data_IF_386547090762
#
_entry.id   IF_386547090762
#
_cell.length_a   1.000
_cell.length_b   1.000
_cell.length_c   1.000
_cell.angle_alpha   90.00
_cell.angle_beta   90.00
_cell.angle_gamma   90.00
#
_symmetry.space_group_name_H-M   'P 1'
#
loop_
_entity.id
_entity.type
_entity.pdbx_description
1 polymer ?
#
# COMPACT_ATOMS: atom_id res chain seq x y z
N UNK A 1 10.16 0.69 -0.10
CA UNK A 1 9.33 -0.82 0.23
C UNK A 1 10.56 -1.36 1.95
N UNK A 2 9.61 -1.80 2.47
CA UNK A 2 10.22 -2.77 3.38
C UNK A 2 10.78 -3.63 2.73
N UNK A 3 11.73 -4.75 2.82
CA UNK A 3 11.82 -6.35 3.10
C UNK A 3 11.52 -6.72 3.31
N UNK A 4 10.14 -7.69 3.02
CA UNK A 4 8.68 -8.44 3.23
C UNK A 4 9.54 -9.59 3.71
N UNK A 5 10.48 -10.29 3.12
CA UNK A 5 10.83 -11.64 2.82
C UNK A 5 11.74 -12.13 3.89
N UNK A 6 12.92 -11.21 4.25
CA UNK A 6 13.59 -11.50 5.22
C UNK A 6 12.78 -10.77 6.36
N UNK A 7 12.35 -10.26 6.73
CA UNK A 7 11.72 -9.84 8.17
C UNK A 7 10.55 -10.97 8.01
N UNK A 8 9.89 -11.86 7.40
CA UNK A 8 8.98 -13.16 7.35
C UNK A 8 10.09 -14.33 7.85
N UNK A 9 10.70 -14.53 7.27
CA UNK A 9 12.29 -15.41 7.67
C UNK A 9 12.64 -15.38 8.79
N UNK A 10 12.82 -14.10 9.32
CA UNK A 10 13.50 -13.85 10.56
C UNK A 10 12.26 -14.41 11.79
N UNK A 11 10.52 -13.41 11.16
CA UNK A 11 9.88 -13.60 12.43
C UNK A 11 9.70 -15.66 12.41
N UNK A 12 9.30 -16.61 10.97
CA UNK A 12 9.37 -17.96 10.96
C UNK A 12 10.66 -18.93 11.86
N UNK A 13 11.98 -18.16 11.73
CA UNK A 13 12.96 -18.62 12.44
C UNK A 13 12.64 -18.52 14.02
N UNK A 14 12.10 -17.83 14.85
CA UNK A 14 11.52 -17.31 16.12
C UNK A 14 10.08 -18.03 16.33
N UNK A 15 9.73 -18.57 15.37
CA UNK A 15 8.08 -18.91 15.62
C UNK A 15 7.18 -17.86 15.87
N UNK A 16 6.94 -16.88 15.50
CA UNK A 16 6.39 -15.62 15.38
C UNK A 16 5.70 -15.63 14.45
N UNK A 17 4.76 -15.03 14.24
CA UNK A 17 3.93 -14.63 13.23
C UNK A 17 4.47 -13.38 12.41
N UNK A 18 4.08 -13.51 11.69
CA UNK A 18 4.11 -12.48 10.20
C UNK A 18 3.09 -11.80 9.10
N UNK A 19 2.30 -10.86 9.79
CA UNK A 19 2.05 -10.20 9.21
C UNK A 19 1.98 -8.57 8.46
N UNK A 20 1.55 -8.61 6.78
CA UNK A 20 2.35 -7.48 6.09
C UNK A 20 0.73 -6.59 5.70
N UNK A 21 1.11 -5.49 5.57
CA UNK A 21 -0.38 -4.62 5.12
C UNK A 21 0.14 -4.46 3.51
N UNK A 22 -0.58 -5.59 2.44
CA UNK A 22 -0.40 -5.37 1.25
C UNK A 22 -0.83 -4.22 0.42
N UNK A 23 -2.03 -3.19 1.03
CA UNK A 23 -2.67 -2.50 0.38
C UNK A 23 -1.93 -1.37 -0.61
N UNK A 24 -0.69 -1.11 -0.47
CA UNK A 24 0.34 -0.07 -1.38
C UNK A 24 0.21 -0.83 -2.23
N UNK A 25 0.82 -2.41 -2.06
CA UNK A 25 1.49 -3.04 -2.83
C UNK A 25 1.05 -4.26 -3.67
N UNK A 26 -0.25 -4.94 -3.24
CA UNK A 26 -0.90 -5.96 -4.53
C UNK A 26 -1.26 -5.05 -5.82
N UNK A 27 -1.03 -5.68 -6.38
CA UNK A 27 -1.34 -5.56 -7.62
C UNK A 27 -0.40 -4.31 -8.36
N UNK A 28 0.86 -3.59 -7.97
CA UNK A 28 1.62 -2.71 -8.34
C UNK A 28 2.98 -3.16 -8.25
N UNK A 29 3.42 -4.49 -7.34
CA UNK A 29 5.02 -5.01 -7.45
C UNK A 29 4.51 -6.23 -7.53
N UNK A 30 5.32 -7.47 -7.88
CA UNK A 30 5.29 -8.57 -7.39
C UNK A 30 5.17 -9.19 -6.01
N UNK A 31 3.97 -9.74 -5.86
CA UNK A 31 3.65 -9.50 -4.35
C UNK A 31 2.99 -11.61 -4.03
N UNK A 32 3.68 -12.30 -4.83
CA UNK A 32 4.10 -13.74 -4.52
C UNK A 32 3.77 -13.99 -2.78
N UNK A 33 2.79 -15.02 -2.69
CA UNK A 33 2.61 -14.90 -0.97
C UNK A 33 3.80 -16.12 -0.73
N UNK A 34 4.12 -16.94 -1.31
CA UNK A 34 5.21 -17.93 -1.40
C UNK A 34 6.70 -17.44 -1.61
N UNK A 35 7.25 -16.38 -2.30
CA UNK A 35 8.25 -15.91 -2.35
C UNK A 35 8.34 -14.54 -1.02
N UNK A 36 7.04 -14.16 -0.52
CA UNK A 36 7.12 -13.25 0.75
C UNK A 36 7.51 -14.15 1.59
N UNK A 37 6.61 -14.85 1.95
CA UNK A 37 6.91 -16.12 3.11
C UNK A 37 6.10 -15.45 4.13
N UNK A 38 5.17 -14.43 4.73
CA UNK A 38 4.28 -14.13 5.27
C UNK A 38 3.28 -14.99 5.63
N UNK A 39 2.88 -14.85 7.14
CA UNK A 39 1.15 -15.75 7.40
C UNK A 39 0.13 -15.14 7.17
N UNK A 40 0.00 -13.77 7.02
CA UNK A 40 -1.30 -13.00 6.63
C UNK A 40 -0.84 -11.72 5.65
N UNK A 41 -1.40 -11.15 5.01
CA UNK A 41 -1.34 -10.03 4.22
C UNK A 41 -2.75 -9.47 3.89
N UNK A 42 -2.67 -8.31 4.50
CA UNK A 42 -4.18 -7.12 3.80
C UNK A 42 -4.22 -6.73 2.67
N UNK A 43 -5.06 -6.31 2.20
CA UNK A 43 -5.26 -6.37 0.62
C UNK A 43 -6.25 -5.19 0.38
N UNK A 44 -6.79 -4.17 -0.10
CA UNK A 44 -7.35 -3.15 -0.03
C UNK A 44 -8.14 -3.51 -1.62
N UNK A 45 -9.13 -3.27 -2.17
CA UNK A 45 -10.01 -3.27 -3.82
C UNK A 45 -9.35 -2.07 -3.86
N UNK A 46 -10.05 -1.18 -3.22
CA UNK A 46 -9.78 0.50 -3.95
C UNK A 46 -8.35 1.10 -4.31
N UNK A 47 -7.07 0.56 -3.77
CA UNK A 47 -6.07 0.67 -4.28
C UNK A 47 -5.60 0.14 -5.10
N UNK A 48 -6.13 -0.78 -5.73
CA UNK A 48 -5.77 -1.45 -7.14
C UNK A 48 -7.29 -1.33 -8.19
N UNK A 49 -7.94 -0.12 -8.12
CA UNK A 49 -9.11 0.35 -9.02
C UNK A 49 -10.01 -0.45 -9.15
N UNK A 50 -10.33 -1.72 -7.92
CA UNK A 50 -11.69 -2.46 -7.24
C UNK A 50 -13.01 -1.53 -6.48
N UNK A 51 -13.77 -2.23 -6.23
CA UNK A 51 -14.50 -1.55 -5.32
C UNK A 51 -14.17 -0.67 -3.83
N UNK A 52 -14.64 0.17 -3.52
CA UNK A 52 -14.65 0.78 -2.25
C UNK A 52 -15.47 -0.39 -0.87
N UNK A 53 -15.11 -0.28 -0.20
CA UNK A 53 -15.30 -0.80 1.00
C UNK A 53 -15.18 -2.34 1.01
N UNK A 54 -14.75 -2.86 0.12
CA UNK A 54 -13.97 -4.43 -0.13
C UNK A 54 -12.49 -4.04 -0.30
N UNK A 55 -12.21 -5.19 0.70
CA UNK A 55 -10.62 -5.82 0.84
C UNK A 55 -10.50 -7.24 0.90
N UNK A 56 -9.66 -7.85 1.05
CA UNK A 56 -9.22 -9.11 1.92
C UNK A 56 -7.97 -9.26 2.61
N UNK A 57 -7.85 -10.37 3.32
CA UNK A 57 -7.05 -10.64 3.95
C UNK A 57 -6.85 -12.63 3.65
N UNK A 58 -5.29 -12.43 2.90
CA UNK A 58 -4.55 -13.98 2.87
C UNK A 58 -4.23 -14.34 4.36
N UNK A 59 -4.75 -15.63 4.66
CA UNK A 59 -4.40 -16.05 6.09
C UNK A 59 -3.59 -17.66 5.60
N UNK A 60 -2.68 -17.97 6.04
CA UNK A 60 -1.65 -19.08 5.47
C UNK A 60 -2.51 -19.83 6.04
N UNK A 61 -2.38 -21.47 5.34
CA UNK A 61 -3.31 -22.86 5.82
C UNK A 61 -1.97 -23.32 6.55
N UNK A 62 -2.67 -23.25 7.94
CA UNK A 62 -1.44 -23.48 9.21
C UNK A 62 -2.45 -24.28 10.10
N UNK A 63 -1.62 -25.50 10.63
CA UNK A 63 -2.46 -25.90 11.59
C UNK A 63 -2.43 -25.32 13.15
N UNK A 64 -1.30 -24.26 13.49
CA UNK A 64 -0.84 -23.39 15.05
C UNK A 64 -1.74 -22.15 14.38
N UNK A 65 -2.55 -21.67 13.14
CA UNK A 65 -2.61 -20.07 12.90
C UNK A 65 -4.51 -19.99 13.37
N UNK A 66 -4.75 -19.73 14.36
CA UNK A 66 -6.67 -19.62 14.17
C UNK A 66 -6.72 -17.60 14.38
N UNK A 67 -7.43 -17.29 13.85
CA UNK A 67 -7.64 -16.12 13.59
C UNK A 67 -9.14 -15.62 14.86
N UNK A 68 -9.22 -14.99 15.85
CA UNK A 68 -10.66 -15.06 16.69
C UNK A 68 -11.15 -14.38 15.77
N UNK A 69 -12.42 -14.38 15.37
CA UNK A 69 -13.82 -13.61 14.98
C UNK A 69 -13.65 -12.43 15.56
N UNK A 70 -13.69 -11.40 14.83
CA UNK A 70 -14.28 -9.75 15.08
C UNK A 70 -15.91 -9.38 15.22
N UNK A 71 -16.25 -10.58 13.94
CA UNK A 71 -17.47 -10.08 13.71
C UNK A 71 -18.59 -11.20 13.81
N UNK A 72 -19.10 -11.75 14.80
CA UNK A 72 -20.01 -12.93 15.16
C UNK A 72 -21.10 -12.98 14.33
N UNK A 73 -22.01 -13.90 14.10
CA UNK A 73 -23.04 -14.82 13.76
C UNK A 73 -22.90 -16.10 12.76
N UNK A 74 -22.89 -15.93 11.47
CA UNK A 74 -23.52 -17.58 10.83
C UNK A 74 -22.27 -17.99 9.97
N UNK A 75 -21.20 -17.57 10.59
CA UNK A 75 -20.03 -18.65 10.40
C UNK A 75 -19.31 -18.45 8.94
N UNK A 76 -19.40 -17.12 8.13
CA UNK A 76 -19.20 -16.92 6.79
C UNK A 76 -17.34 -17.08 7.16
N UNK A 77 -17.13 -17.05 5.65
CA UNK A 77 -15.14 -16.98 5.76
C UNK A 77 -15.18 -17.97 6.72
N UNK A 78 -15.35 -19.38 6.52
CA UNK A 78 -15.06 -20.18 7.68
C UNK A 78 -14.88 -19.71 9.02
N UNK A 79 -15.92 -19.12 9.30
CA UNK A 79 -15.69 -18.23 10.51
C UNK A 79 -15.07 -17.54 11.43
N UNK A 80 -14.22 -16.53 10.16
CA UNK A 80 -12.93 -15.73 10.33
C UNK A 80 -13.89 -14.60 10.42
N UNK A 81 -15.17 -14.21 9.65
CA UNK A 81 -15.52 -12.88 9.38
C UNK A 81 -17.35 -13.62 9.17
N UNK A 82 -18.47 -13.40 10.11
CA UNK A 82 -19.95 -13.73 9.78
C UNK A 82 -19.90 -12.10 8.35
N UNK A 83 -21.20 -12.63 8.61
CA UNK A 83 -21.90 -11.45 7.58
C UNK A 83 -21.83 -11.75 5.60
N UNK A 84 -23.55 -11.59 5.47
CA UNK A 84 -23.83 -12.03 3.98
C UNK A 84 -22.60 -11.68 2.98
N UNK A 85 -22.24 -12.28 2.17
CA UNK A 85 -21.09 -12.03 1.41
C UNK A 85 -21.55 -10.64 0.53
N UNK A 86 -20.45 -9.40 0.04
CA UNK A 86 -21.14 -8.66 -0.79
C UNK A 86 -20.03 -9.33 -2.04
N UNK A 87 -21.37 -10.17 -2.90
CA UNK A 87 -20.57 -10.70 -3.76
C UNK A 87 -20.58 -10.47 -5.27
N UNK A 88 -20.87 -9.35 -5.38
CA UNK A 88 -20.56 -8.02 -6.29
C UNK A 88 -19.37 -7.52 -6.29
N UNK A 89 -18.88 -7.27 -4.97
CA UNK A 89 -17.68 -6.38 -4.26
C UNK A 89 -16.44 -7.13 -4.50
N UNK A 90 -16.98 -8.49 -4.00
CA UNK A 90 -15.65 -9.82 -4.51
C UNK A 90 -15.95 -9.61 -6.16
N UNK A 91 -16.64 -10.04 -6.58
CA UNK A 91 -16.52 -10.26 -8.10
C UNK A 91 -15.56 -9.00 -8.58
N UNK A 92 -15.92 -7.74 -8.21
CA UNK A 92 -15.19 -6.48 -8.53
C UNK A 92 -13.58 -6.60 -8.13
N UNK A 93 -13.33 -7.30 -6.67
CA UNK A 93 -12.10 -7.13 -6.79
C UNK A 93 -11.14 -8.12 -7.60
N UNK A 94 -11.47 -9.71 -7.94
CA UNK A 94 -11.13 -10.36 -8.51
C UNK A 94 -11.18 -10.30 -10.08
N UNK A 95 -11.76 -9.01 -10.76
CA UNK A 95 -11.82 -8.67 -11.89
C UNK A 95 -10.42 -7.20 -11.82
N UNK A 96 -10.00 -6.62 -10.62
CA UNK A 96 -9.77 -5.69 -10.84
C UNK A 96 -8.27 -6.11 -10.62
N UNK A 97 -7.97 -7.43 -9.47
CA UNK A 97 -6.69 -8.31 -9.25
C UNK A 97 -6.27 -8.76 -10.38
N UNK A 98 -6.95 -9.23 -11.25
CA UNK A 98 -6.58 -9.68 -12.92
C UNK A 98 -6.21 -9.00 -14.01
N UNK A 99 -6.83 -7.68 -13.99
CA UNK A 99 -6.45 -6.72 -14.59
C UNK A 99 -4.69 -6.10 -14.27
N UNK A 100 -4.78 -5.83 -12.91
CA UNK A 100 -3.50 -5.22 -12.08
C UNK A 100 -2.25 -6.43 -12.90
N UNK A 101 -2.86 -7.73 -12.59
CA UNK A 101 -1.89 -9.00 -13.03
C UNK A 101 -1.38 -8.77 -14.83
N UNK A 102 -2.54 -8.75 -15.38
CA UNK A 102 -2.01 -8.62 -16.75
C UNK A 102 -1.10 -7.23 -17.13
N UNK A 103 -1.70 -5.85 -16.56
CA UNK A 103 -0.96 -5.00 -16.97
C UNK A 103 0.43 -4.15 -16.38
N UNK A 104 0.63 -4.94 -14.96
CA UNK A 104 1.53 -4.68 -13.69
C UNK A 104 2.77 -4.46 -14.32
N UNK A 105 3.64 -5.32 -15.78
CA UNK A 105 4.87 -4.67 -16.04
C UNK A 105 4.60 -3.50 -16.69
N UNK A 106 3.70 -3.28 -17.74
CA UNK A 106 3.31 -2.15 -18.39
C UNK A 106 3.32 -0.50 -17.47
N UNK A 107 2.65 -0.89 -16.67
CA UNK A 107 2.34 0.36 -15.81
C UNK A 107 3.44 0.51 -15.22
N UNK A 108 4.34 -0.33 -14.25
CA UNK A 108 5.31 -0.23 -13.78
C UNK A 108 6.06 0.71 -14.72
N UNK A 109 6.55 0.26 -15.70
CA UNK A 109 7.36 0.79 -16.85
C UNK A 109 7.36 2.62 -17.09
N UNK A 110 5.67 2.58 -16.86
CA UNK A 110 5.20 3.42 -17.65
C UNK A 110 5.44 4.85 -16.15
N UNK A 111 5.17 4.54 -15.22
CA UNK A 111 5.29 5.21 -13.52
C UNK A 111 6.41 5.28 -13.34
N UNK A 112 7.33 4.43 -13.77
CA UNK A 112 8.75 4.79 -13.70
C UNK A 112 9.41 5.59 -14.32
N UNK A 113 9.01 5.80 -16.11
CA UNK A 113 9.82 6.80 -16.83
C UNK A 113 8.50 8.52 -16.29
N UNK A 114 7.30 8.36 -15.78
CA UNK A 114 6.80 9.66 -15.05
C UNK A 114 7.66 9.98 -13.62
N UNK A 115 8.27 9.01 -13.16
CA UNK A 115 8.84 9.32 -11.82
C UNK A 115 10.12 9.66 -12.56
N UNK A 116 11.35 9.33 -12.78
CA UNK A 116 12.18 10.27 -13.75
C UNK A 116 12.06 11.83 -13.88
N UNK A 117 11.18 11.51 -14.67
CA UNK A 117 10.90 12.78 -15.68
C UNK A 117 10.48 13.88 -14.33
N UNK A 118 9.44 13.82 -13.50
CA UNK A 118 9.28 14.26 -12.52
C UNK A 118 10.64 14.74 -11.33
N UNK A 119 11.45 13.66 -11.37
CA UNK A 119 12.70 14.45 -10.70
C UNK A 119 13.75 15.28 -11.21
N UNK A 120 13.54 14.84 -12.57
CA UNK A 120 14.59 15.72 -13.68
C UNK A 120 14.24 16.95 -14.17
N UNK A 121 12.43 17.55 -13.59
CA UNK A 121 12.26 18.83 -13.50
C UNK A 121 12.41 19.71 -12.41
N UNK A 122 12.32 18.44 -11.20
CA UNK A 122 12.49 18.80 -9.86
C UNK A 122 13.58 19.64 -9.10
N UNK A 123 15.16 18.63 -9.62
CA UNK A 123 16.21 19.23 -9.97
C UNK A 123 16.58 20.64 -10.25
N UNK A 124 15.54 21.58 -11.01
CA UNK A 124 15.43 22.58 -11.77
C UNK A 124 14.81 23.41 -9.91
N UNK A 125 14.57 23.48 -9.48
CA UNK A 125 13.95 23.48 -7.98
C UNK A 125 15.00 23.55 -7.11
N UNK A 126 15.59 24.80 -6.47
CA UNK A 126 16.57 25.12 -5.21
C UNK A 126 15.73 24.52 -4.24
N UNK A 127 16.72 24.17 -2.90
CA UNK A 127 15.82 23.69 -1.59
C UNK A 127 15.21 22.75 -1.27
N UNK A 128 15.20 21.74 -2.42
CA UNK A 128 13.77 20.99 -2.12
C UNK A 128 14.69 19.36 -1.68
N UNK A 129 13.90 18.46 -1.03
CA UNK A 129 14.31 16.98 -0.21
C UNK A 129 13.38 15.97 -1.19
N UNK A 130 13.92 15.01 -1.65
CA UNK A 130 13.03 13.79 -1.87
C UNK A 130 13.24 13.31 -0.66
N UNK A 131 12.26 12.41 -0.32
CA UNK A 131 11.81 11.54 1.13
C UNK A 131 11.76 10.39 0.61
N UNK A 132 11.13 9.95 -1.00
CA UNK A 132 11.12 8.57 -0.97
C UNK A 132 12.38 7.84 -1.34
N UNK A 133 12.34 6.64 -1.17
CA UNK A 133 13.95 5.82 -1.59
C UNK A 133 14.26 5.56 -3.00
N UNK A 134 15.52 5.79 -3.55
CA UNK A 134 15.77 6.35 -4.86
C UNK A 134 15.60 5.04 -5.53
N UNK A 135 15.42 3.59 -5.18
CA UNK A 135 15.20 2.18 -6.29
C UNK A 135 14.48 1.98 -5.40
N UNK A 136 14.11 1.92 -3.85
CA UNK A 136 13.49 0.71 -3.02
C UNK A 136 11.77 1.40 -3.10
N UNK A 137 11.61 2.69 -4.22
CA UNK A 137 10.01 2.88 -3.95
C UNK A 137 9.00 2.09 -4.71
N UNK A 138 7.94 2.48 -4.31
CA UNK A 138 6.60 2.29 -5.51
C UNK A 138 7.04 3.73 -6.28
N UNK A 139 7.38 3.50 -8.08
CA UNK A 139 7.77 4.52 -8.67
C UNK A 139 6.44 5.64 -8.59
N UNK A 140 5.24 5.30 -8.35
CA UNK A 140 3.62 6.03 -8.43
C UNK A 140 4.02 6.75 -7.28
N UNK A 141 4.66 6.82 -6.47
CA UNK A 141 4.89 7.53 -5.13
C UNK A 141 6.33 8.45 -4.70
N UNK A 142 6.01 9.63 -4.76
CA UNK A 142 7.04 10.68 -4.35
C UNK A 142 6.31 11.39 -3.73
N UNK A 143 7.51 11.07 -2.44
CA UNK A 143 7.37 12.27 -1.56
C UNK A 143 8.63 13.49 -1.62
N UNK A 144 8.12 15.10 -1.42
CA UNK A 144 9.05 15.61 -1.60
C UNK A 144 9.02 16.90 -0.39
N UNK A 145 9.78 17.53 -0.08
CA UNK A 145 9.68 18.42 1.08
C UNK A 145 10.80 19.45 0.30
N UNK A 146 9.83 21.21 0.76
CA UNK A 146 10.50 21.84 0.01
C UNK A 146 11.10 23.01 1.21
N UNK A 147 12.20 23.54 1.33
CA UNK A 147 12.34 24.36 2.58
C UNK A 147 11.97 25.77 2.40
N UNK A 148 11.55 26.02 3.59
CA UNK A 148 11.06 27.59 4.21
C UNK A 148 9.59 27.84 3.12
N UNK A 149 8.82 26.94 2.86
CA UNK A 149 7.26 26.67 2.24
C UNK A 149 6.93 25.75 3.49
N UNK A 150 5.51 26.82 3.62
CA UNK A 150 4.72 26.13 4.59
C UNK A 150 3.90 25.23 3.46
N UNK A 151 3.05 23.60 3.84
CA UNK A 151 3.21 22.80 3.19
C UNK A 151 1.69 22.73 2.52
N UNK A 152 0.87 23.23 3.83
CA UNK A 152 -0.30 23.94 3.81
C UNK A 152 -0.92 24.92 2.68
N UNK A 153 0.27 26.05 2.91
CA UNK A 153 0.18 27.01 2.15
C UNK A 153 0.34 26.70 0.61
N UNK A 154 1.61 25.39 0.37
CA UNK A 154 2.12 24.98 -0.51
C UNK A 154 0.64 24.51 -1.91
N UNK A 155 0.15 23.28 -0.84
CA UNK A 155 -0.88 22.97 -1.40
C UNK A 155 -2.13 23.64 -1.39
N UNK A 156 -2.30 24.65 -1.34
CA UNK A 156 -3.52 25.56 -1.63
C UNK A 156 -3.14 26.44 -2.84
N UNK A 157 -1.68 26.52 -3.26
CA UNK A 157 -1.20 27.41 -4.41
C UNK A 157 -1.30 26.40 -5.75
N UNK A 158 -1.34 25.23 -5.29
CA UNK A 158 -0.64 24.42 -6.44
C UNK A 158 -2.70 23.74 -6.93
N UNK A 159 -3.06 24.75 -7.46
CA UNK A 159 -4.49 24.67 -7.97
C UNK A 159 -4.98 23.36 -8.81
N UNK A 160 -3.82 23.32 -9.73
CA UNK A 160 -3.30 22.16 -10.95
C UNK A 160 -3.13 21.08 -10.51
N UNK A 161 -2.72 20.40 -9.06
CA UNK A 161 -2.08 19.30 -9.01
C UNK A 161 -2.96 18.52 -8.05
N UNK A 162 -3.55 17.29 -7.98
CA UNK A 162 -3.78 16.43 -6.99
C UNK A 162 -2.77 16.03 -6.27
N UNK A 163 -2.40 16.54 -4.95
CA UNK A 163 -1.35 16.21 -4.03
C UNK A 163 -2.01 16.21 -2.66
N UNK A 164 -1.63 15.48 -2.10
CA UNK A 164 -1.74 15.49 -0.12
C UNK A 164 -0.48 15.70 0.99
N UNK A 165 -0.45 16.49 2.12
CA UNK A 165 0.07 16.78 2.64
C UNK A 165 1.15 15.60 3.37
N UNK A 166 0.20 14.25 3.51
CA UNK A 166 1.02 13.14 4.24
C UNK A 166 -0.26 12.11 3.91
N UNK A 167 -0.33 11.09 4.99
CA UNK A 167 -1.22 9.75 4.79
C UNK A 167 -2.83 10.30 4.80
N UNK A 168 -3.61 9.91 3.87
CA UNK A 168 -5.01 10.48 3.44
C UNK A 168 -5.87 10.48 4.64
N UNK A 169 -5.40 9.39 5.87
CA UNK A 169 -6.04 9.04 6.83
C UNK A 169 -5.37 10.02 8.32
N UNK A 170 -4.54 10.55 8.19
CA UNK A 170 -4.38 11.37 8.75
C UNK A 170 -4.42 12.88 8.73
N UNK A 171 -5.69 13.26 7.49
CA UNK A 171 -5.71 14.68 7.35
C UNK A 171 -6.52 15.60 7.96
N UNK A 172 -6.79 15.21 9.41
CA UNK A 172 -7.23 16.22 10.85
C UNK A 172 -5.98 16.55 11.66
N UNK A 173 -4.94 16.17 11.56
CA UNK A 173 -3.91 16.56 12.31
C UNK A 173 -2.91 17.42 11.56
N UNK A 174 -2.58 18.75 11.95
CA UNK A 174 -1.67 19.81 11.72
C UNK A 174 0.12 19.13 11.76
N UNK A 175 0.21 18.04 12.36
CA UNK A 175 1.86 17.28 12.91
C UNK A 175 2.16 16.94 11.33
N UNK A 176 3.41 16.86 11.61
CA UNK A 176 4.22 15.62 10.64
C UNK A 176 4.02 15.02 10.71
N UNK A 177 3.87 13.39 9.87
CA UNK A 177 3.57 12.23 9.94
C UNK A 177 5.07 11.64 10.36
N UNK A 178 4.72 11.35 11.42
CA UNK A 178 5.89 10.34 12.56
C UNK A 178 6.76 9.01 11.75
N UNK A 179 6.34 8.67 10.20
CA UNK A 179 7.26 8.47 9.13
C UNK A 179 8.32 9.22 8.72
N UNK A 180 8.11 10.81 8.21
CA UNK A 180 8.84 11.63 7.89
C UNK A 180 9.75 12.11 9.24
N UNK A 181 9.19 11.79 10.39
CA UNK A 181 10.32 12.01 11.48
C UNK A 181 11.70 11.24 11.57
N UNK A 182 11.07 9.76 11.30
CA UNK A 182 12.23 9.24 11.34
C UNK A 182 13.20 8.62 9.75
N UNK A 183 13.20 9.58 9.08
CA UNK A 183 13.72 9.24 7.79
C UNK A 183 14.68 10.36 7.70
#
# INVERSE_FOLDING_TARGET
ISDIASIAKLCRNRGVLSHTDGAQSFGKIPTDIKDLGVDLMSISAHKIYGPKGMGALYVRKNEGLRLAEQIHGGGHEMGMRSGTLATHQIVGLAAASNLMQSEMAQEHAKYTALHQRFLSHLEQIPEHRVNSHPTDGLPQIINVGFAGVDGETLMLALNGLAVSSGSACTSASVEPSHVLRGV
#
